data_IF_192883710810
#
_entry.id   IF_192883710810
#
_cell.length_a   1.000
_cell.length_b   1.000
_cell.length_c   1.000
_cell.angle_alpha   90.00
_cell.angle_beta   90.00
_cell.angle_gamma   90.00
#
_symmetry.space_group_name_H-M   'P 1'
#
loop_
_entity.id
_entity.type
_entity.pdbx_description
1 polymer ?
#
# COMPACT_ATOMS: atom_id res chain seq x y z
N UNK A 1 -3.09 16.31 -19.67
CA UNK A 1 -3.93 16.22 -17.91
C UNK A 1 -2.49 16.72 -17.58
N UNK A 2 -1.88 17.60 -16.93
CA UNK A 2 -0.76 17.88 -15.92
C UNK A 2 -1.19 17.11 -14.70
N UNK A 3 -0.23 16.23 -14.85
CA UNK A 3 0.15 14.82 -13.65
C UNK A 3 0.99 15.72 -13.08
N UNK A 4 0.26 16.14 -11.36
CA UNK A 4 1.34 15.80 -10.36
C UNK A 4 1.73 15.04 -10.02
N UNK A 5 3.50 14.90 -9.71
CA UNK A 5 4.02 14.45 -9.40
C UNK A 5 4.66 14.55 -7.95
N UNK A 6 5.34 13.47 -7.02
CA UNK A 6 5.89 14.21 -6.02
C UNK A 6 6.85 13.92 -5.75
N UNK A 7 8.10 14.44 -5.38
CA UNK A 7 9.59 15.22 -5.05
C UNK A 7 10.17 13.39 -4.43
N UNK A 8 9.26 13.20 -3.72
CA UNK A 8 9.68 12.04 -2.63
C UNK A 8 8.58 11.30 -1.83
N UNK A 9 8.42 10.05 -1.79
CA UNK A 9 7.60 9.44 -1.09
C UNK A 9 8.40 8.65 0.08
N UNK A 10 7.74 8.33 1.56
CA UNK A 10 8.01 7.66 2.69
C UNK A 10 6.67 6.81 2.58
N UNK A 11 7.38 5.30 2.74
CA UNK A 11 5.75 4.32 2.65
C UNK A 11 6.77 3.57 4.40
N UNK A 12 5.58 3.55 4.96
CA UNK A 12 5.49 2.49 6.43
C UNK A 12 4.81 1.65 6.21
N UNK A 13 5.01 0.59 6.62
CA UNK A 13 3.92 -0.37 7.00
C UNK A 13 3.68 -0.46 8.34
N UNK A 14 2.66 0.03 9.06
CA UNK A 14 2.27 -0.08 10.27
C UNK A 14 1.15 -1.32 10.88
N UNK A 15 0.91 -2.23 9.91
CA UNK A 15 0.41 -3.33 10.77
C UNK A 15 0.80 -4.43 9.12
N UNK A 16 1.51 -5.70 9.58
CA UNK A 16 1.32 -6.99 8.67
C UNK A 16 1.59 -8.18 9.52
N UNK A 17 1.44 -9.41 8.86
CA UNK A 17 1.71 -10.81 9.81
C UNK A 17 3.38 -10.52 9.70
N UNK A 18 3.99 -10.14 9.46
CA UNK A 18 5.40 -10.59 9.48
C UNK A 18 6.11 -9.37 10.25
N UNK A 19 7.15 -9.39 11.09
CA UNK A 19 8.05 -7.98 11.95
C UNK A 19 9.03 -8.02 10.84
N UNK A 20 9.29 -6.60 10.85
CA UNK A 20 10.33 -6.07 10.22
C UNK A 20 11.17 -5.39 11.33
N UNK A 21 10.77 -4.81 12.22
CA UNK A 21 11.30 -4.39 13.36
C UNK A 21 10.56 -5.21 14.83
N UNK A 22 11.68 -5.45 15.98
CA UNK A 22 11.14 -6.21 17.02
C UNK A 22 10.04 -5.20 17.79
N UNK A 23 9.14 -5.53 19.11
CA UNK A 23 8.49 -4.92 19.63
C UNK A 23 7.24 -4.65 19.39
N UNK A 24 6.66 -4.52 17.76
CA UNK A 24 5.66 -4.11 17.43
C UNK A 24 4.48 -5.46 17.30
N UNK A 25 3.50 -4.79 17.20
CA UNK A 25 1.93 -6.45 17.33
C UNK A 25 1.86 -6.66 15.53
N UNK A 26 1.99 -8.03 15.75
CA UNK A 26 1.42 -8.70 14.35
C UNK A 26 -0.03 -8.54 14.34
N UNK A 27 -0.08 -8.41 13.18
CA UNK A 27 -2.07 -8.88 12.80
C UNK A 27 -2.07 -9.57 11.83
N UNK A 28 -2.77 -10.63 11.48
CA UNK A 28 -3.01 -10.89 9.83
C UNK A 28 -4.03 -9.79 9.23
N UNK A 29 -3.17 -8.87 8.89
CA UNK A 29 -3.89 -7.10 8.46
C UNK A 29 -2.82 -7.04 7.53
N UNK A 30 -2.92 -5.92 6.96
CA UNK A 30 -2.16 -5.05 6.25
C UNK A 30 -2.41 -3.60 6.34
N UNK A 31 -1.64 -2.61 6.88
CA UNK A 31 -1.84 -1.47 6.69
C UNK A 31 -0.60 -0.61 6.74
N UNK A 32 -0.75 0.31 5.35
CA UNK A 32 0.69 1.23 4.94
C UNK A 32 0.49 2.54 4.89
N UNK A 33 1.14 4.00 5.63
CA UNK A 33 1.16 4.90 5.31
C UNK A 33 1.86 5.19 4.41
N UNK A 34 1.20 6.05 3.21
CA UNK A 34 1.96 6.88 2.17
C UNK A 34 2.15 8.08 2.43
N UNK A 35 3.58 8.73 2.42
CA UNK A 35 3.55 9.83 2.44
C UNK A 35 4.34 10.79 1.44
N UNK A 36 3.45 12.01 0.94
CA UNK A 36 4.44 12.72 -0.51
C UNK A 36 5.20 13.97 0.65
N UNK A 37 6.51 14.06 0.62
CA UNK A 37 7.43 15.23 0.77
C UNK A 37 6.95 16.78 1.23
N UNK A 38 6.44 17.26 2.11
CA UNK A 38 5.75 18.58 1.90
C UNK A 38 4.17 18.07 1.14
N UNK A 39 3.92 17.27 0.86
CA UNK A 39 2.54 16.72 0.21
C UNK A 39 1.88 16.20 1.39
N UNK A 40 0.51 14.95 0.50
CA UNK A 40 -0.25 14.21 1.40
C UNK A 40 0.43 13.48 1.64
N UNK A 41 -0.83 12.86 2.51
CA UNK A 41 -0.69 11.61 3.89
C UNK A 41 -1.49 10.71 3.66
N UNK A 42 -1.54 9.36 3.16
CA UNK A 42 -2.24 8.11 3.04
C UNK A 42 -2.54 7.51 4.03
N UNK A 43 -3.47 6.93 4.13
CA UNK A 43 -3.08 5.27 4.36
C UNK A 43 -4.17 4.22 3.82
N UNK A 44 -3.61 3.31 3.70
CA UNK A 44 -3.96 2.73 2.86
C UNK A 44 -3.99 1.03 3.60
N UNK A 45 -5.43 0.73 3.71
CA UNK A 45 -5.55 0.15 4.47
C UNK A 45 -5.32 -0.22 6.09
N UNK A 46 -5.99 -0.25 7.21
CA UNK A 46 -6.38 -0.20 8.43
C UNK A 46 -6.40 -1.35 9.14
N UNK A 47 -5.70 -3.10 8.54
CA UNK A 47 -5.79 -3.96 9.37
C UNK A 47 -7.08 -4.64 9.39
N UNK A 48 -6.99 -5.89 10.75
CA UNK A 48 -7.97 -6.39 11.20
C UNK A 48 -8.93 -5.60 12.27
N UNK A 49 -8.11 -4.55 13.18
CA UNK A 49 -8.10 -4.23 14.45
C UNK A 49 -7.47 -2.71 14.85
N UNK A 50 -8.27 -1.73 15.10
CA UNK A 50 -7.92 -0.41 15.17
C UNK A 50 -6.77 -0.31 16.35
N UNK A 51 -7.45 -0.86 17.01
CA UNK A 51 -6.15 -0.97 18.28
C UNK A 51 -4.84 -1.31 18.06
N UNK A 52 -4.66 -2.52 17.28
CA UNK A 52 -3.17 -2.65 16.91
C UNK A 52 -2.68 -1.94 15.72
N UNK A 53 -3.42 -1.23 14.91
CA UNK A 53 -2.85 -0.03 13.66
C UNK A 53 -2.61 1.59 14.86
N UNK A 54 -3.43 1.54 15.69
CA UNK A 54 -3.12 2.80 16.56
C UNK A 54 -2.00 2.75 17.55
N UNK A 55 -2.13 1.33 18.21
CA UNK A 55 -0.80 1.29 19.25
C UNK A 55 0.72 1.25 18.23
N UNK A 56 1.15 0.37 17.10
CA UNK A 56 2.13 0.21 16.17
C UNK A 56 2.35 1.67 15.83
N UNK A 57 1.38 2.36 15.39
CA UNK A 57 1.42 4.01 15.13
C UNK A 57 1.87 4.87 15.95
N UNK A 58 1.75 4.75 17.36
CA UNK A 58 2.21 5.72 18.58
C UNK A 58 3.55 4.83 18.69
N UNK A 59 4.17 3.71 18.98
CA UNK A 59 5.26 3.24 18.99
C UNK A 59 6.34 3.73 17.75
N UNK A 60 5.63 3.52 16.37
CA UNK A 60 6.56 4.50 15.45
C UNK A 60 6.72 6.20 15.40
N UNK A 61 6.13 6.87 16.47
CA UNK A 61 5.68 7.91 16.34
C UNK A 61 5.08 8.42 15.41
N UNK A 62 3.97 8.19 14.72
CA UNK A 62 3.17 8.20 13.34
C UNK A 62 1.94 8.84 14.34
N UNK A 63 1.71 10.18 13.95
CA UNK A 63 0.23 10.92 13.88
C UNK A 63 -0.61 9.70 12.28
N UNK A 64 -1.92 9.75 13.27
CA UNK A 64 -3.10 9.41 12.01
C UNK A 64 -3.82 10.19 12.37
N UNK A 65 -4.07 11.31 13.15
CA UNK A 65 -5.60 12.15 13.08
C UNK A 65 -5.42 12.92 11.80
N UNK A 66 -4.15 13.31 11.50
CA UNK A 66 -3.61 14.22 10.02
C UNK A 66 -3.22 13.43 8.88
N UNK A 67 -4.31 12.85 8.37
CA UNK A 67 -4.61 12.28 7.31
C UNK A 67 -5.31 12.71 6.36
N UNK A 68 -5.01 13.24 5.05
CA UNK A 68 -5.68 13.43 3.50
C UNK A 68 -6.33 12.67 3.15
N UNK A 69 -6.43 11.53 3.38
CA UNK A 69 -7.38 10.31 3.16
C UNK A 69 -7.19 9.12 3.56
N UNK A 70 -8.24 8.22 3.66
CA UNK A 70 -8.14 6.52 3.46
C UNK A 70 -8.42 6.00 2.71
N UNK A 71 -7.28 5.30 2.07
CA UNK A 71 -7.23 4.36 0.94
C UNK A 71 -8.06 2.85 1.24
N UNK A 72 -8.87 2.05 0.81
CA UNK A 72 -9.28 1.05 1.28
C UNK A 72 -9.08 0.05 0.12
N UNK A 73 -8.22 -1.02 -0.07
CA UNK A 73 -8.19 -1.92 -1.29
C UNK A 73 -9.11 -2.29 -2.05
N UNK A 74 -9.67 -3.15 -0.91
CA UNK A 74 -11.16 -4.05 -0.89
C UNK A 74 -11.53 -4.11 0.72
N UNK A 75 -12.95 -5.23 0.91
CA UNK A 75 -13.59 -5.15 1.46
C UNK A 75 -13.48 -6.37 2.31
N UNK A 76 -12.40 -7.04 2.83
CA UNK A 76 -12.01 -8.15 3.62
C UNK A 76 -12.00 -7.42 4.73
N UNK A 77 -11.99 -8.34 6.27
CA UNK A 77 -11.61 -7.61 7.55
C UNK A 77 -9.94 -7.39 7.47
N UNK A 78 -9.38 -8.00 7.23
CA UNK A 78 -7.81 -7.62 7.56
C UNK A 78 -7.44 -6.56 6.54
N UNK A 79 -8.40 -5.81 6.01
CA UNK A 79 -7.92 -4.73 5.26
C UNK A 79 -8.90 -3.14 6.06
N UNK A 80 -10.18 -3.59 6.18
CA UNK A 80 -10.83 -3.02 6.72
C UNK A 80 -11.55 -2.95 8.32
N UNK A 81 -10.91 -3.80 8.87
CA UNK A 81 -11.65 -4.05 10.44
C UNK A 81 -11.08 -3.25 10.98
N UNK A 82 -10.01 -2.16 10.77
CA UNK A 82 -9.63 -0.94 11.64
C UNK A 82 -10.56 0.46 11.52
N UNK A 83 -11.34 0.76 9.95
CA UNK A 83 -11.56 1.34 9.82
C UNK A 83 -12.54 2.53 11.02
N UNK A 84 -13.84 1.71 11.73
CA UNK A 84 -14.17 2.27 12.17
C UNK A 84 -13.95 3.06 13.29
N UNK A 85 -12.77 2.30 13.67
CA UNK A 85 -12.33 2.76 15.20
C UNK A 85 -10.93 3.99 14.49
N UNK A 86 -10.63 3.91 13.49
CA UNK A 86 -9.57 5.00 12.77
C UNK A 86 -10.52 6.50 12.28
N UNK A 87 -11.75 6.15 11.97
CA UNK A 87 -12.65 7.08 12.29
C UNK A 87 -12.75 8.29 13.27
N UNK A 88 -12.68 7.24 14.47
CA UNK A 88 -13.20 7.82 15.94
C UNK A 88 -11.73 9.14 15.94
N UNK A 89 -11.16 9.23 15.45
CA UNK A 89 -9.69 9.96 15.48
C UNK A 89 -9.52 10.61 14.25
N UNK A 90 -9.50 10.31 13.18
CA UNK A 90 -9.76 10.91 12.02
C UNK A 90 -10.56 12.24 11.87
N UNK A 91 -12.03 11.91 12.28
CA UNK A 91 -13.02 12.54 12.35
C UNK A 91 -13.49 12.36 10.83
N UNK A 92 -14.07 13.60 10.16
CA UNK A 92 -14.52 13.81 8.55
C UNK A 92 -13.43 13.43 7.51
N UNK A 93 -13.96 12.37 6.77
CA UNK A 93 -11.86 12.47 6.14
C UNK A 93 -12.72 11.12 4.62
N UNK A 94 -11.89 11.38 3.58
CA UNK A 94 -12.09 11.54 2.02
C UNK A 94 -11.63 9.37 2.41
N UNK A 95 -13.08 8.51 2.35
CA UNK A 95 -12.35 7.20 2.26
C UNK A 95 -12.62 6.61 0.70
N UNK A 96 -11.64 6.75 0.14
CA UNK A 96 -11.58 6.23 -1.26
C UNK A 96 -11.49 4.87 -1.28
N UNK A 97 -12.77 3.98 -2.00
CA UNK A 97 -13.08 2.64 -2.55
C UNK A 97 -13.49 2.49 -3.42
N UNK A 98 -13.00 0.89 -4.00
CA UNK A 98 -13.23 0.35 -5.32
C UNK A 98 -14.67 0.51 -5.47
N UNK A 99 -15.78 -0.17 -4.57
CA UNK A 99 -17.29 -0.23 -4.74
C UNK A 99 -17.59 0.21 -2.89
N UNK A 100 -18.86 0.20 -3.10
CA UNK A 100 -19.91 0.72 -1.99
C UNK A 100 -19.89 -0.66 -0.99
N UNK A 101 -19.30 -0.66 0.27
CA UNK A 101 -19.60 -1.81 1.08
C UNK A 101 -21.37 -2.14 1.38
N UNK A 102 -21.74 -2.93 2.01
CA UNK A 102 -22.65 -3.46 2.41
C UNK A 102 -23.36 -2.43 2.88
N UNK A 103 -24.89 -2.43 3.04
CA UNK A 103 -25.79 -0.97 3.88
C UNK A 103 -25.28 -1.26 5.61
N UNK A 104 -25.27 -2.07 6.11
CA UNK A 104 -24.97 -1.84 7.52
C UNK A 104 -23.62 -0.57 7.55
N UNK A 105 -22.55 -1.55 7.20
CA UNK A 105 -21.09 -0.79 6.95
C UNK A 105 -21.28 0.47 6.77
N UNK A 106 -21.90 0.74 5.38
CA UNK A 106 -22.14 2.02 4.72
C UNK A 106 -22.40 3.02 5.68
N UNK A 107 -23.64 2.61 6.29
CA UNK A 107 -24.39 3.53 7.13
C UNK A 107 -23.29 3.91 9.03
N UNK A 108 -22.71 2.56 9.49
CA UNK A 108 -21.73 2.55 9.77
C UNK A 108 -20.71 3.64 9.92
N UNK A 109 -20.32 3.97 9.17
CA UNK A 109 -18.53 4.69 8.62
C UNK A 109 -19.32 5.99 8.59
N UNK A 110 -20.48 6.39 7.35
CA UNK A 110 -21.02 7.27 7.28
C UNK A 110 -21.41 8.23 8.44
N UNK A 111 -21.83 7.28 9.18
CA UNK A 111 -21.86 7.81 11.03
C UNK A 111 -20.88 8.37 11.89
N UNK A 112 -19.68 7.71 11.50
CA UNK A 112 -18.27 8.29 11.69
C UNK A 112 -17.53 9.12 11.22
N UNK A 113 -18.25 9.93 10.08
CA UNK A 113 -17.09 11.13 9.56
C UNK A 113 -17.22 10.74 7.87
N UNK A 114 -16.87 9.37 7.38
CA UNK A 114 -16.35 8.89 6.37
C UNK A 114 -17.37 9.81 4.92
N UNK A 115 -16.65 10.18 4.27
CA UNK A 115 -17.34 10.68 3.08
C UNK A 115 -16.62 9.48 1.86
N UNK A 116 -17.44 8.62 1.59
CA UNK A 116 -17.15 7.25 0.55
C UNK A 116 -17.12 7.61 -0.43
N UNK A 117 -16.02 7.84 -1.37
CA UNK A 117 -15.74 8.40 -2.86
C UNK A 117 -15.42 6.68 -3.58
N UNK A 118 -16.41 6.21 -4.06
CA UNK A 118 -16.50 5.26 -4.83
C UNK A 118 -15.61 5.18 -6.33
N UNK A 119 -14.52 4.64 -6.56
CA UNK A 119 -13.68 4.65 -7.32
C UNK A 119 -13.81 3.24 -8.74
N UNK A 120 -14.99 3.42 -9.94
CA UNK A 120 -15.16 2.74 -10.63
C UNK A 120 -14.07 2.25 -11.59
N UNK A 121 -13.45 3.47 -12.13
CA UNK A 121 -12.25 3.19 -13.17
C UNK A 121 -10.89 4.36 -12.65
N UNK A 122 -9.77 4.19 -13.13
CA UNK A 122 -8.55 4.96 -12.69
C UNK A 122 -8.87 6.14 -12.83
N UNK A 123 -8.43 6.97 -11.56
CA UNK A 123 -8.63 8.06 -10.97
C UNK A 123 -7.52 8.75 -9.97
N UNK A 124 -7.45 10.31 -10.18
CA UNK A 124 -6.85 10.55 -9.24
C UNK A 124 -7.21 10.88 -8.13
N UNK A 125 -6.53 10.81 -6.99
CA UNK A 125 -7.22 10.95 -6.11
C UNK A 125 -7.16 12.48 -4.83
N UNK A 126 -5.85 12.71 -4.98
CA UNK A 126 -5.00 14.17 -4.19
C UNK A 126 -3.44 14.09 -5.05
N UNK A 127 -2.90 15.16 -5.02
CA UNK A 127 -1.63 15.53 -5.35
C UNK A 127 -1.11 14.45 -5.25
N UNK A 128 -0.41 13.64 -7.03
CA UNK A 128 0.44 12.50 -6.56
C UNK A 128 -0.28 11.54 -6.73
N UNK A 129 -0.82 11.75 -6.26
CA UNK A 129 -1.64 10.01 -5.60
C UNK A 129 -2.73 9.65 -6.82
N UNK A 130 -2.79 8.44 -6.85
CA UNK A 130 -4.14 8.13 -8.15
C UNK A 130 -4.64 6.46 -7.53
N UNK A 131 -5.39 6.02 -7.99
CA UNK A 131 -5.96 4.64 -7.74
C UNK A 131 -6.00 3.90 -9.17
N UNK A 132 -6.05 2.77 -9.53
CA UNK A 132 -6.20 2.03 -10.64
C UNK A 132 -7.75 1.91 -10.86
N UNK A 133 -8.71 2.07 -10.15
CA UNK A 133 -9.96 2.25 -9.86
C UNK A 133 -10.59 0.35 -9.59
N UNK A 134 -11.83 0.08 -9.12
CA UNK A 134 -11.95 -1.14 -8.85
C UNK A 134 -11.54 -2.11 -10.16
N UNK A 135 -11.05 -2.94 -10.23
CA UNK A 135 -10.32 -4.48 -10.94
C UNK A 135 -10.86 -5.75 -10.36
N UNK A 136 -12.51 -5.70 -10.15
CA UNK A 136 -13.12 -6.95 -9.52
C UNK A 136 -13.23 -6.98 -8.20
N UNK A 137 -13.32 -5.91 -7.44
CA UNK A 137 -13.26 -5.88 -6.18
C UNK A 137 -12.52 -5.11 -5.28
N UNK A 138 -11.22 -5.19 -6.27
CA UNK A 138 -9.64 -4.46 -5.45
C UNK A 138 -9.47 -3.67 -6.43
N UNK A 139 -8.79 -2.33 -5.53
CA UNK A 139 -7.85 -1.35 -6.44
C UNK A 139 -6.53 -0.83 -5.33
N UNK A 140 -5.66 -0.62 -6.59
CA UNK A 140 -4.24 -0.43 -5.61
C UNK A 140 -4.17 0.87 -5.81
N UNK A 141 -3.41 1.66 -4.79
CA UNK A 141 -3.04 3.12 -4.70
C UNK A 141 -1.54 3.38 -5.81
N UNK A 142 -1.69 4.66 -6.10
CA UNK A 142 -0.34 4.76 -7.06
C UNK A 142 0.20 5.96 -6.76
N UNK A 143 1.57 6.17 -6.79
CA UNK A 143 1.86 7.24 -6.49
C UNK A 143 3.16 7.48 -7.69
N UNK A 144 3.17 8.59 -8.15
CA UNK A 144 3.16 9.30 -8.83
C UNK A 144 4.83 10.03 -8.55
N UNK A 145 6.09 9.19 -8.57
CA UNK A 145 7.44 9.52 -8.18
C UNK A 145 8.21 10.58 -9.43
N UNK A 146 8.82 11.76 -9.01
CA UNK A 146 9.28 12.44 -10.32
C UNK A 146 10.79 11.76 -10.33
N UNK A 147 11.32 11.90 -12.22
CA UNK A 147 12.24 11.03 -12.07
C UNK A 147 12.15 9.36 -11.98
N UNK A 148 11.30 8.60 -10.91
CA UNK A 148 11.48 7.44 -11.28
C UNK A 148 10.55 6.70 -11.56
N UNK A 149 9.14 6.99 -11.24
CA UNK A 149 8.14 6.37 -12.43
C UNK A 149 6.88 5.63 -10.90
N UNK A 150 6.27 5.28 -11.12
CA UNK A 150 4.95 4.84 -10.39
C UNK A 150 5.60 4.03 -9.43
N UNK A 151 5.20 4.22 -7.72
CA UNK A 151 4.52 3.02 -7.19
C UNK A 151 3.80 2.68 -7.19
N UNK A 152 3.59 1.05 -6.99
CA UNK A 152 2.06 0.80 -7.31
C UNK A 152 1.96 0.04 -5.79
N UNK A 153 1.21 0.22 -4.73
CA UNK A 153 0.61 -0.15 -3.15
C UNK A 153 -0.48 -0.97 -3.63
N UNK A 154 -0.62 -2.50 -3.34
CA UNK A 154 -1.61 -3.23 -3.04
C UNK A 154 -1.95 -3.84 -1.92
N UNK A 155 -3.41 -4.19 -1.93
CA UNK A 155 -4.03 -4.92 -0.90
C UNK A 155 -3.72 -6.79 -0.26
N UNK A 156 -4.31 -7.42 -1.49
CA UNK A 156 -4.13 -8.85 -1.64
C UNK A 156 -3.11 -9.03 -3.35
N UNK A 157 -3.96 -7.82 -4.66
CA UNK A 157 -3.45 -8.47 -5.82
C UNK A 157 -4.51 -9.29 -6.07
N UNK A 158 -6.02 -9.52 -5.37
CA UNK A 158 -6.48 -10.80 -6.36
C UNK A 158 -7.09 -10.63 -7.70
N UNK A 159 -6.99 -9.51 -8.53
CA UNK A 159 -7.56 -9.01 -9.50
C UNK A 159 -5.97 -9.70 -10.75
N UNK A 160 -4.39 -10.21 -9.97
CA UNK A 160 -3.35 -10.59 -10.51
C UNK A 160 -2.58 -9.16 -10.87
N UNK A 161 -1.50 -9.23 -10.66
CA UNK A 161 -0.59 -8.38 -10.19
C UNK A 161 -0.26 -7.78 -11.89
N UNK A 162 -0.03 -8.92 -13.21
CA UNK A 162 -0.58 -8.64 -14.14
C UNK A 162 -0.95 -7.28 -14.58
N UNK A 163 -2.64 -7.41 -14.41
CA UNK A 163 -3.46 -6.75 -14.59
C UNK A 163 -2.92 -5.21 -13.69
N UNK A 164 -2.82 -5.14 -12.36
CA UNK A 164 -2.69 -3.87 -11.97
C UNK A 164 -1.65 -3.18 -12.53
N UNK A 165 -0.42 -3.99 -12.55
CA UNK A 165 0.51 -3.02 -12.85
C UNK A 165 0.82 -2.68 -14.45
N UNK A 166 -0.24 -3.30 -15.62
CA UNK A 166 -0.09 -2.65 -16.86
C UNK A 166 -1.28 -1.48 -16.80
N UNK A 167 -2.71 -1.78 -15.62
CA UNK A 167 -3.07 -0.65 -15.48
C UNK A 167 -2.40 0.63 -14.76
N UNK A 168 -1.85 0.38 -13.99
CA UNK A 168 -1.16 1.66 -13.23
C UNK A 168 -0.30 1.98 -14.57
N UNK A 169 0.93 1.75 -14.99
CA UNK A 169 1.40 1.94 -16.21
C UNK A 169 0.98 2.62 -17.28
N UNK A 170 -0.23 1.76 -18.17
CA UNK A 170 -1.22 2.53 -19.04
C UNK A 170 -1.77 3.97 -18.96
N UNK A 171 -2.50 3.98 -17.83
CA UNK A 171 -3.39 5.34 -17.48
C UNK A 171 -2.73 6.45 -16.91
N UNK A 172 -0.80 5.90 -16.63
CA UNK A 172 -0.39 7.68 -16.23
C UNK A 172 0.84 7.02 -17.14
N UNK A 173 1.25 6.61 -18.23
CA UNK A 173 2.03 6.46 -19.25
C UNK A 173 3.50 6.60 -18.52
N UNK A 174 3.53 5.87 -17.81
CA UNK A 174 5.14 6.02 -16.95
C UNK A 174 5.09 4.29 -16.35
N UNK A 175 6.43 4.06 -16.18
CA UNK A 175 6.67 2.65 -15.85
C UNK A 175 6.44 2.76 -14.19
N UNK A 176 6.43 1.55 -13.58
CA UNK A 176 6.33 1.03 -12.57
C UNK A 176 7.27 0.53 -12.01
N UNK A 177 8.19 1.54 -10.95
CA UNK A 177 9.11 1.60 -10.54
C UNK A 177 9.36 0.83 -9.44
N UNK A 178 8.37 0.81 -8.58
CA UNK A 178 8.07 0.09 -7.15
C UNK A 178 6.29 -0.75 -6.83
N UNK A 179 7.13 -2.05 -6.65
CA UNK A 179 5.49 -2.34 -6.02
C UNK A 179 5.57 -3.12 -4.61
N UNK A 180 4.41 -2.88 -3.85
CA UNK A 180 4.71 -2.79 -2.15
C UNK A 180 3.00 -3.80 -1.98
N UNK A 181 3.32 -4.53 -1.34
CA UNK A 181 1.78 -5.33 -0.72
C UNK A 181 1.46 -6.39 -0.90
N UNK A 182 0.48 -7.05 -0.49
CA UNK A 182 0.52 -8.81 -0.77
C UNK A 182 -0.03 -9.04 -1.89
N UNK A 183 0.56 -10.21 -2.65
CA UNK A 183 0.69 -10.54 -4.11
C UNK A 183 -0.29 -11.79 -4.17
N UNK A 184 -0.70 -12.58 -3.05
CA UNK A 184 -1.59 -13.93 -3.29
C UNK A 184 -1.23 -14.93 -4.08
N UNK A 185 0.11 -15.27 -3.74
CA UNK A 185 0.97 -16.42 -4.36
C UNK A 185 1.62 -17.20 -2.98
N UNK A 186 1.45 -18.03 -2.61
CA UNK A 186 1.90 -19.10 -1.90
C UNK A 186 3.19 -20.00 -2.60
N UNK A 187 2.96 -20.22 -3.70
CA UNK A 187 3.90 -21.62 -3.96
C UNK A 187 5.24 -20.96 -4.68
N UNK A 188 6.73 -21.34 -4.68
CA UNK A 188 7.74 -21.26 -5.26
C UNK A 188 7.89 -21.01 -6.83
N UNK A 189 7.14 -21.76 -7.49
CA UNK A 189 6.77 -21.76 -8.46
C UNK A 189 5.83 -20.50 -9.15
N UNK A 190 4.71 -20.23 -8.50
CA UNK A 190 4.23 -18.67 -8.71
C UNK A 190 5.36 -17.85 -8.73
N UNK A 191 6.36 -17.38 -7.37
CA UNK A 191 7.23 -16.55 -7.02
C UNK A 191 8.10 -16.42 -8.33
N UNK A 192 8.46 -17.74 -8.47
CA UNK A 192 9.40 -17.47 -9.90
C UNK A 192 8.82 -16.85 -11.07
N UNK A 193 7.79 -17.46 -11.61
CA UNK A 193 6.56 -16.91 -12.84
C UNK A 193 6.23 -15.72 -12.61
N UNK A 194 5.67 -15.11 -11.33
CA UNK A 194 5.86 -13.40 -11.20
C UNK A 194 6.74 -12.80 -11.15
N UNK A 195 7.97 -13.45 -10.84
CA UNK A 195 9.55 -12.30 -10.73
C UNK A 195 9.72 -12.37 -12.43
N UNK A 196 9.60 -13.54 -13.11
CA UNK A 196 10.06 -13.17 -14.52
C UNK A 196 9.18 -11.97 -15.11
N UNK A 197 8.01 -12.27 -14.73
CA UNK A 197 7.14 -11.45 -15.14
C UNK A 197 7.66 -9.94 -14.78
N UNK A 198 7.98 -9.41 -13.54
CA UNK A 198 7.87 -8.40 -13.00
C UNK A 198 9.70 -7.82 -13.27
N UNK A 199 10.51 -8.89 -13.69
CA UNK A 199 11.72 -8.41 -14.44
C UNK A 199 11.47 -7.33 -15.92
N UNK A 200 10.77 -8.33 -16.89
CA UNK A 200 10.00 -8.00 -18.22
C UNK A 200 9.87 -6.71 -17.74
N UNK A 201 8.82 -6.09 -16.83
CA UNK A 201 8.12 -4.76 -16.79
C UNK A 201 9.35 -3.60 -16.29
N UNK A 202 10.70 -4.02 -15.68
CA UNK A 202 12.06 -3.48 -15.31
C UNK A 202 11.65 -2.63 -13.49
N UNK A 203 10.81 -3.42 -13.11
CA UNK A 203 10.90 -3.21 -11.62
C UNK A 203 12.06 -3.41 -11.19
N UNK A 204 12.45 -2.18 -10.28
CA UNK A 204 13.50 -1.67 -9.59
C UNK A 204 13.37 -1.85 -7.74
N UNK A 205 12.69 -2.33 -6.98
CA UNK A 205 11.84 -2.50 -5.93
C UNK A 205 10.69 -3.43 -5.72
N UNK A 206 10.48 -4.66 -5.06
CA UNK A 206 9.56 -5.21 -4.95
C UNK A 206 9.36 -5.60 -3.43
N UNK A 207 8.31 -5.08 -2.31
CA UNK A 207 8.45 -5.63 -1.38
C UNK A 207 6.77 -6.50 -0.86
N UNK A 208 6.93 -7.69 -1.25
CA UNK A 208 5.91 -8.90 -0.89
C UNK A 208 5.88 -9.22 0.24
N UNK A 209 4.90 -8.50 1.07
CA UNK A 209 4.09 -9.11 2.28
C UNK A 209 2.86 -9.44 2.11
N UNK A 210 2.03 -9.41 3.60
CA UNK A 210 0.97 -10.02 4.26
C UNK A 210 0.81 -11.45 3.77
N UNK A 211 -0.26 -11.11 2.57
CA UNK A 211 -0.49 -12.89 1.90
C UNK A 211 0.34 -13.73 0.79
N UNK A 212 1.41 -13.36 0.91
CA UNK A 212 2.50 -13.42 -0.25
C UNK A 212 3.01 -14.58 0.72
N UNK A 213 3.20 -15.77 0.85
CA UNK A 213 3.42 -17.22 1.21
C UNK A 213 5.25 -17.06 1.21
N UNK A 214 6.05 -17.23 1.98
CA UNK A 214 7.23 -17.79 1.94
C UNK A 214 8.01 -18.27 1.24
N UNK A 215 7.68 -19.57 0.65
CA UNK A 215 8.09 -19.95 -0.52
C UNK A 215 8.41 -19.49 -1.79
N UNK A 216 6.74 -19.04 -1.96
CA UNK A 216 6.39 -17.52 -2.94
C UNK A 216 7.59 -16.36 -3.00
N UNK A 217 8.42 -15.67 -1.86
CA UNK A 217 9.21 -14.79 -1.28
C UNK A 217 10.50 -15.25 -2.14
N UNK A 218 10.76 -16.55 -1.63
CA UNK A 218 12.19 -17.04 -2.18
C UNK A 218 11.89 -17.63 -3.91
N UNK A 219 11.13 -17.60 -4.17
CA UNK A 219 10.91 -17.36 -5.68
C UNK A 219 11.31 -16.38 -6.80
N UNK A 220 10.84 -15.51 -6.07
CA UNK A 220 10.67 -13.85 -6.63
C UNK A 220 12.22 -13.38 -6.48
N UNK A 221 12.88 -13.59 -5.19
CA UNK A 221 14.09 -13.65 -4.69
C UNK A 221 15.18 -14.43 -5.73
N UNK A 222 14.92 -15.47 -5.88
CA UNK A 222 15.76 -16.49 -6.59
C UNK A 222 15.66 -15.67 -8.17
N UNK A 223 14.57 -14.70 -8.85
CA UNK A 223 14.75 -14.34 -9.92
C UNK A 223 15.50 -12.79 -10.25
N UNK A 224 14.71 -12.07 -9.19
CA UNK A 224 14.70 -10.60 -8.90
C UNK A 224 15.95 -9.81 -8.02
N UNK A 225 16.69 -11.36 -7.57
CA UNK A 225 18.04 -10.91 -6.39
C UNK A 225 17.33 -9.71 -5.58
N UNK A 226 18.43 -8.61 -5.89
CA UNK A 226 18.15 -8.00 -4.32
C UNK A 226 17.33 -6.74 -5.08
N UNK A 227 16.22 -6.64 -5.93
CA UNK A 227 15.23 -6.15 -6.39
C UNK A 227 14.17 -6.44 -5.08
N UNK A 228 14.04 -7.44 -4.51
CA UNK A 228 13.22 -7.81 -3.50
C UNK A 228 13.56 -7.67 -2.36
N UNK A 229 12.70 -6.60 -1.57
CA UNK A 229 13.27 -6.05 -0.37
C UNK A 229 12.19 -6.96 1.02
N UNK A 230 13.02 -6.79 2.00
CA UNK A 230 12.32 -7.94 2.90
C UNK A 230 11.64 -6.95 3.32
N UNK A 231 9.81 -6.80 3.78
CA UNK A 231 8.67 -6.64 4.02
C UNK A 231 8.10 -6.42 5.47
N UNK A 232 7.72 -6.16 6.42
CA UNK A 232 6.97 -6.31 7.59
C UNK A 232 6.83 -4.95 8.35
N UNK A 233 5.81 -5.45 9.40
CA UNK A 233 5.42 -4.08 10.34
C UNK A 233 7.24 -3.63 11.10
N UNK A 234 6.97 -1.86 10.84
CA UNK A 234 7.77 -1.11 11.51
C UNK A 234 8.85 -0.81 9.76
N UNK A 235 8.48 -1.42 8.64
CA UNK A 235 9.78 -1.17 8.01
C UNK A 235 9.15 0.59 6.95
N UNK A 236 10.07 0.96 6.63
CA UNK A 236 10.13 2.62 6.29
C UNK A 236 11.33 2.15 5.35
N UNK A 237 10.35 2.56 3.70
CA UNK A 237 11.11 3.02 2.91
C UNK A 237 11.03 4.11 2.01
N UNK A 238 11.97 5.04 1.48
CA UNK A 238 12.10 6.55 0.62
C UNK A 238 12.21 6.06 -0.85
N UNK A 239 11.90 6.52 -1.45
CA UNK A 239 11.67 6.34 -3.06
C UNK A 239 12.02 8.17 -3.04
N UNK A 240 13.38 8.32 -3.48
CA UNK A 240 13.46 9.81 -4.42
C UNK A 240 14.64 9.69 -5.73
N UNK A 241 13.84 10.53 -6.91
CA UNK A 241 15.22 10.53 -7.85
C UNK A 241 16.76 10.62 -7.55
N UNK A 242 16.42 11.54 -6.51
CA UNK A 242 18.40 12.26 -6.60
C UNK A 242 18.96 11.44 -5.01
N UNK A 243 19.12 10.26 -5.06
CA UNK A 243 19.94 9.40 -4.18
C UNK A 243 20.40 7.68 -4.89
N UNK A 244 19.45 7.64 -5.47
CA UNK A 244 19.33 6.16 -5.17
C UNK A 244 18.15 5.44 -4.56
N UNK A 245 17.55 4.49 -4.71
CA UNK A 245 16.76 4.34 -3.10
C UNK A 245 17.53 4.12 -1.91
N UNK A 246 17.56 4.85 -1.23
CA UNK A 246 18.70 5.01 -0.36
C UNK A 246 18.07 3.65 1.22
N UNK A 247 18.38 2.88 0.68
CA UNK A 247 17.98 1.07 1.82
C UNK A 247 18.55 1.92 3.21
N UNK A 248 17.84 2.48 3.86
CA UNK A 248 17.95 2.69 4.99
C UNK A 248 16.87 2.26 5.83
N UNK A 249 16.79 0.84 6.17
CA UNK A 249 16.53 0.35 7.24
C UNK A 249 17.20 0.73 8.41
N UNK A 250 16.28 1.82 9.00
CA UNK A 250 16.75 2.43 10.31
C UNK A 250 15.99 1.48 11.49
N UNK A 251 17.18 0.54 11.53
CA UNK A 251 17.31 -0.18 12.80
C UNK A 251 16.56 0.98 14.35
N UNK A 252 16.49 0.56 15.51
CA UNK A 252 16.15 1.67 16.41
C UNK A 252 17.74 2.41 17.04
N UNK A 253 17.61 3.56 17.05
CA UNK A 253 18.67 4.52 17.57
C UNK A 253 18.46 4.10 19.31
N UNK A 254 20.04 3.52 19.71
CA UNK A 254 19.92 3.01 20.88
C UNK A 254 20.01 4.17 21.87
#
# INVERSE_FOLDING_TARGET
MYTSSLRAITIKVLLDNEPFLPGLRLDWGLSILVEGRGGPRLLMDTGSSASRLLGNAEELGVDLANLDGIFISHWHGDHCGGLPGLLDITGSIDVFVPREPGWLMKRELRGKGARLVVLRGPARLVDGFYSTGDLGGEHSLIADVEGLGLAVLTGCSHPGLDLIVRTASSYLRKPVHALIGGFHISSYYEGRKLGTFLAQQGLKVVCPCHCTGSPAKRGLRDVLGDVVLQCGVGMELKLEARGGASKQARGPVG
#
